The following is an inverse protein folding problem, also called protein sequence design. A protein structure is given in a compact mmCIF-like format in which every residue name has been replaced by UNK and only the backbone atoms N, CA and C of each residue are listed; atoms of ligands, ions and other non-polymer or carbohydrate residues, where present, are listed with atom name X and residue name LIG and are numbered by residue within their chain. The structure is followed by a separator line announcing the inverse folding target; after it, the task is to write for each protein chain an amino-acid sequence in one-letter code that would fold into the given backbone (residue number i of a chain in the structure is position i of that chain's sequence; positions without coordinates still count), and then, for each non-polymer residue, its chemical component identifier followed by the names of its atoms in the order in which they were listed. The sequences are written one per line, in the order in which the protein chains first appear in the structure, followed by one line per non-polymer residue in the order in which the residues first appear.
data_IF_277441445834
#
_entry.id   IF_277441445834
#
_cell.length_a   1.000
_cell.length_b   1.000
_cell.length_c   1.000
_cell.angle_alpha   90.00
_cell.angle_beta   90.00
_cell.angle_gamma   90.00
#
_symmetry.space_group_name_H-M   'P 1'
#
loop_
_entity.id
_entity.type
_entity.pdbx_description
1 polymer ?
#
# COMPACT_ATOMS: atom_id res chain seq x y z
N UNK A 1 -28.27 17.82 14.94
CA UNK A 1 -27.17 18.38 14.33
C UNK A 1 -26.76 17.21 13.86
N UNK A 2 -26.56 17.17 12.47
CA UNK A 2 -26.13 15.76 11.50
C UNK A 2 -24.56 15.97 12.04
N UNK A 3 -24.42 14.90 12.44
CA UNK A 3 -22.85 14.57 12.97
C UNK A 3 -22.62 13.17 12.09
N UNK A 4 -22.39 13.68 10.58
CA UNK A 4 -21.78 12.70 10.01
C UNK A 4 -20.49 12.11 10.63
N UNK A 5 -20.46 10.52 11.37
CA UNK A 5 -19.40 10.44 11.53
C UNK A 5 -18.73 10.37 9.72
N UNK A 6 -17.37 11.28 10.26
CA UNK A 6 -15.91 11.07 8.95
C UNK A 6 -15.57 9.82 9.06
N UNK A 7 -15.49 9.38 8.12
CA UNK A 7 -14.56 7.45 8.44
C UNK A 7 -13.38 8.18 8.03
N UNK A 8 -12.35 7.69 9.05
CA UNK A 8 -10.46 7.82 9.71
C UNK A 8 -10.37 6.39 9.30
N UNK A 9 -9.16 5.72 8.91
CA UNK A 9 -8.84 4.39 8.88
C UNK A 9 -7.22 4.50 9.07
N UNK A 10 -6.34 4.52 10.20
CA UNK A 10 -5.02 4.11 9.79
C UNK A 10 -4.48 2.38 9.44
N UNK A 11 -3.91 2.84 8.27
CA UNK A 11 -3.28 1.21 7.73
C UNK A 11 -2.03 1.57 7.84
N UNK A 12 -1.37 0.02 7.72
CA UNK A 12 -0.02 -0.64 6.76
C UNK A 12 -0.19 -0.98 5.78
N UNK A 13 0.23 -0.85 4.80
CA UNK A 13 0.27 -1.47 3.70
C UNK A 13 1.54 -1.61 2.72
N UNK A 14 1.90 -2.72 2.23
CA UNK A 14 2.68 -3.28 1.43
C UNK A 14 2.46 -3.56 -0.16
N UNK A 15 3.17 -2.50 -1.08
CA UNK A 15 2.65 -3.11 -2.59
C UNK A 15 3.88 -3.36 -2.83
N UNK A 16 3.66 -4.35 -3.42
CA UNK A 16 4.92 -5.77 -4.62
C UNK A 16 4.73 -5.73 -5.80
N UNK A 17 5.82 -5.45 -6.25
CA UNK A 17 6.26 -5.69 -7.67
C UNK A 17 6.79 -7.11 -7.67
N UNK A 18 5.96 -8.48 -8.49
CA UNK A 18 6.49 -9.21 -8.51
C UNK A 18 6.89 -9.54 -9.47
N UNK A 19 8.53 -10.66 -9.00
CA UNK A 19 9.38 -10.78 -9.84
C UNK A 19 9.23 -12.44 -9.98
N UNK A 20 9.58 -12.81 -11.31
CA UNK A 20 9.55 -14.95 -11.42
C UNK A 20 10.63 -15.20 -10.49
N UNK A 21 11.71 -14.48 -10.25
CA UNK A 21 12.51 -14.61 -8.77
C UNK A 21 12.40 -13.98 -7.26
N UNK A 22 11.33 -14.81 -6.50
CA UNK A 22 10.69 -13.26 -5.28
C UNK A 22 12.02 -12.75 -4.66
N UNK A 23 13.17 -13.47 -4.52
CA UNK A 23 13.99 -12.36 -3.94
C UNK A 23 14.38 -11.27 -4.79
N UNK A 24 13.94 -11.00 -5.88
CA UNK A 24 13.63 -9.96 -7.04
C UNK A 24 12.90 -9.01 -7.04
N UNK A 25 11.67 -9.13 -6.16
CA UNK A 25 10.44 -8.43 -5.73
C UNK A 25 10.34 -7.30 -5.23
N UNK A 26 9.86 -5.99 -5.76
CA UNK A 26 10.29 -4.87 -4.93
C UNK A 26 8.76 -4.60 -4.22
N UNK A 27 8.77 -4.04 -2.85
CA UNK A 27 8.52 -4.41 -1.91
C UNK A 27 8.45 -2.74 -1.42
N UNK A 28 7.23 -2.30 -1.33
CA UNK A 28 6.97 -0.67 -0.55
C UNK A 28 5.98 -0.58 0.33
N UNK A 29 6.31 -0.55 1.32
CA UNK A 29 5.22 -0.19 2.69
C UNK A 29 5.35 1.12 3.31
N UNK A 30 4.17 1.72 3.20
CA UNK A 30 3.57 2.75 4.23
C UNK A 30 2.57 2.32 5.16
N UNK A 31 2.39 4.22 5.35
CA UNK A 31 1.63 4.04 6.84
C UNK A 31 1.03 5.02 6.50
N UNK A 32 -0.40 5.42 6.28
CA UNK A 32 -0.87 6.17 6.17
C UNK A 32 -2.68 5.90 6.65
N UNK A 33 -3.38 7.42 7.37
CA UNK A 33 -4.56 7.10 7.42
C UNK A 33 -5.50 7.84 6.36
N UNK A 34 -6.21 6.95 6.24
CA UNK A 34 -7.28 7.45 4.93
C UNK A 34 -8.91 8.33 5.31
N UNK A 35 -8.69 9.27 5.13
CA UNK A 35 -10.23 9.99 5.16
C UNK A 35 -10.75 10.75 4.19
N UNK A 36 -11.19 11.21 4.22
CA UNK A 36 -12.34 12.04 3.23
C UNK A 36 -11.77 12.91 2.13
N UNK A 37 -10.31 13.75 2.52
CA UNK A 37 -9.75 14.21 1.82
C UNK A 37 -8.37 13.60 1.24
N UNK A 38 -7.91 12.78 1.79
CA UNK A 38 -7.05 11.80 1.35
C UNK A 38 -7.00 10.29 1.49
N UNK A 39 -7.99 9.84 0.19
CA UNK A 39 -8.80 8.68 0.23
C UNK A 39 -7.92 7.86 -0.63
N UNK A 40 -7.08 8.36 -0.79
CA UNK A 40 -5.87 7.61 -1.25
C UNK A 40 -4.64 7.87 -1.26
N UNK A 41 -4.02 6.70 -1.59
CA UNK A 41 -2.05 7.05 -1.56
C UNK A 41 -1.43 6.28 -2.04
N UNK A 42 -0.35 6.39 -3.06
CA UNK A 42 0.60 5.95 -3.78
C UNK A 42 1.98 7.30 -3.55
N UNK A 43 2.64 6.38 -4.55
CA UNK A 43 4.40 7.18 -4.71
C UNK A 43 4.42 7.68 -6.04
N UNK A 44 4.69 8.98 -5.69
CA UNK A 44 4.71 9.74 -7.25
C UNK A 44 5.64 9.22 -8.06
N UNK A 45 7.08 8.37 -7.65
CA UNK A 45 7.80 7.73 -8.35
C UNK A 45 8.71 6.38 -7.38
N UNK A 46 7.05 5.58 -8.14
CA UNK A 46 7.54 4.35 -7.66
C UNK A 46 8.70 3.69 -7.90
N UNK A 47 8.81 3.18 -9.55
CA UNK A 47 10.44 2.86 -9.94
C UNK A 47 10.36 3.23 -11.61
N UNK A 48 11.25 2.99 -11.45
CA UNK A 48 11.92 3.28 -13.02
C UNK A 48 11.66 2.39 -14.20
N UNK A 49 11.29 2.75 -15.08
CA UNK A 49 10.73 1.96 -15.98
C UNK A 49 11.88 0.47 -16.62
N UNK A 50 13.29 1.09 -16.51
CA UNK A 50 14.12 0.56 -17.18
C UNK A 50 14.04 -1.32 -16.22
N UNK A 51 13.72 -0.90 -14.95
CA UNK A 51 13.97 -1.83 -14.03
C UNK A 51 12.47 -2.53 -13.73
N UNK A 52 11.61 -2.05 -14.75
CA UNK A 52 10.07 -2.81 -14.47
C UNK A 52 10.51 -4.08 -15.29
N UNK A 53 11.68 -3.67 -16.64
CA UNK A 53 11.64 -5.09 -17.69
C UNK A 53 12.71 -5.52 -17.95
N UNK A 54 12.76 -5.81 -16.57
CA UNK A 54 13.95 -6.84 -15.85
C UNK A 54 13.55 -7.68 -14.80
N UNK A 55 12.90 -8.77 -15.62
CA UNK A 55 12.12 -10.04 -15.35
C UNK A 55 10.89 -9.43 -13.95
N UNK A 56 10.34 -8.34 -14.03
CA UNK A 56 9.31 -8.08 -13.55
C UNK A 56 8.03 -8.00 -14.81
N UNK A 57 8.58 -7.96 -15.33
CA UNK A 57 7.10 -8.18 -16.88
C UNK A 57 7.09 -10.19 -16.97
N UNK A 58 5.61 -10.75 -17.01
CA UNK A 58 5.81 -12.00 -17.61
C UNK A 58 4.79 -12.05 -18.68
N UNK A 59 4.88 -12.43 -19.72
CA UNK A 59 4.16 -12.33 -21.32
C UNK A 59 3.51 -10.92 -21.34
N UNK A 60 4.14 -10.17 -20.94
CA UNK A 60 3.34 -8.35 -21.01
C UNK A 60 2.76 -7.93 -19.92
N UNK A 61 2.68 -9.00 -18.97
CA UNK A 61 1.65 -8.72 -17.18
C UNK A 61 2.71 -8.35 -16.18
N UNK A 62 2.08 -7.33 -16.01
CA UNK A 62 3.06 -7.11 -14.65
C UNK A 62 2.04 -7.28 -13.18
N UNK A 63 2.44 -8.37 -12.43
CA UNK A 63 1.86 -8.94 -11.17
C UNK A 63 2.05 -7.66 -10.07
N UNK A 64 0.96 -7.25 -9.36
CA UNK A 64 1.06 -6.45 -8.03
C UNK A 64 0.63 -6.96 -7.07
N UNK A 65 1.20 -6.91 -6.28
CA UNK A 65 -0.16 -7.46 -4.37
C UNK A 65 0.01 -6.61 -3.93
N UNK A 66 -0.89 -6.62 -3.35
CA UNK A 66 -1.18 -5.55 -1.78
C UNK A 66 -1.50 -6.62 -0.73
N UNK A 67 -0.80 -6.33 0.30
CA UNK A 67 -1.21 -6.45 1.86
C UNK A 67 -1.16 -5.22 2.23
N UNK A 68 -2.13 -5.73 3.29
CA UNK A 68 -3.15 -4.12 3.82
C UNK A 68 -3.66 -4.78 5.56
N UNK A 69 -3.22 -4.38 6.28
CA UNK A 69 -3.41 -4.05 7.84
C UNK A 69 -4.48 -3.04 8.07
N UNK A 70 -5.32 -2.82 8.48
CA UNK A 70 -6.53 -1.70 8.98
C UNK A 70 -5.79 -1.80 10.56
N UNK A 71 -5.34 -0.73 10.97
CA UNK A 71 -4.95 -0.46 12.95
C UNK A 71 -6.13 0.34 13.18
N UNK A 72 -6.62 -0.43 14.00
CA UNK A 72 -7.79 -0.25 15.48
C UNK A 72 -6.93 0.27 16.53
N UNK A 73 -6.70 1.35 16.88
CA UNK A 73 -6.75 1.51 18.19
C UNK A 73 -7.67 1.35 18.97
N UNK A 74 -7.95 -0.08 19.79
CA UNK A 74 -8.87 0.05 21.10
C UNK A 74 -8.44 0.85 21.87
N UNK A 75 -8.88 1.88 22.12
CA UNK A 75 -9.14 2.67 23.59
C UNK A 75 -9.53 1.89 24.69
N UNK A 76 -8.12 1.11 25.00
CA UNK A 76 -8.26 0.35 26.60
C UNK A 76 -6.66 0.41 26.84
N UNK A 77 -6.35 1.42 27.89
CA UNK A 77 -5.18 1.62 28.94
C UNK A 77 -3.74 1.07 28.20
N UNK A 78 -3.03 2.04 28.71
CA UNK A 78 -1.66 2.63 29.36
C UNK A 78 -1.22 1.65 30.06
N UNK A 79 0.20 1.51 30.02
CA UNK A 79 1.47 0.81 31.04
C UNK A 79 2.62 1.89 30.28
#
# INVERSE_FOLDING_TARGET
MNTTIRWSHFAQFTIIVVNKDPKKSKYSDTLHRFWKKEHDWAWKKFMELSKVLDGLIDVDTLIIKAQVQVIRFLGTLMI
#
